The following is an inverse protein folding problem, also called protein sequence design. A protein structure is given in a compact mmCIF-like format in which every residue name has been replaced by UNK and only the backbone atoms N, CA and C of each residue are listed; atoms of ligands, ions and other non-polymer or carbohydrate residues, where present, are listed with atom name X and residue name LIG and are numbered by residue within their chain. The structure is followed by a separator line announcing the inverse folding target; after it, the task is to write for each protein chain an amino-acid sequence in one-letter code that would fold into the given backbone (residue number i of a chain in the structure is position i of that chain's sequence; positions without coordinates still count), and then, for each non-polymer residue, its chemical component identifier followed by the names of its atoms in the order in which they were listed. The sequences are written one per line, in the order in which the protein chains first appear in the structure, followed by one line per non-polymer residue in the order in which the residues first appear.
data_IF_740113549131
#
_entry.id   IF_740113549131
#
_cell.length_a   1.000
_cell.length_b   1.000
_cell.length_c   1.000
_cell.angle_alpha   90.00
_cell.angle_beta   90.00
_cell.angle_gamma   90.00
#
_symmetry.space_group_name_H-M   'P 1'
#
loop_
_entity.id
_entity.type
_entity.pdbx_description
1 polymer ?
#
# COMPACT_ATOMS: atom_id res chain seq x y z
N UNK A 1 -11.16 13.24 10.15
CA UNK A 1 -10.14 12.63 9.10
C UNK A 1 -11.14 13.43 7.84
N UNK A 2 -11.23 14.39 7.75
CA UNK A 2 -12.08 14.46 6.41
C UNK A 2 -12.36 13.67 5.08
N UNK A 3 -13.60 13.78 4.42
CA UNK A 3 -13.18 13.10 3.02
C UNK A 3 -12.22 13.87 2.13
N UNK A 4 -11.87 15.06 2.30
CA UNK A 4 -11.24 15.60 1.33
C UNK A 4 -9.04 15.27 1.59
N UNK A 5 -8.90 15.08 2.98
CA UNK A 5 -8.07 14.56 3.46
C UNK A 5 -7.72 12.96 3.06
N UNK A 6 -8.46 12.24 3.12
CA UNK A 6 -8.74 11.08 1.95
C UNK A 6 -8.33 11.01 0.77
N UNK A 7 -9.42 11.77 0.12
CA UNK A 7 -9.00 12.00 -1.28
C UNK A 7 -7.31 12.39 -1.74
N UNK A 8 -7.10 13.49 -1.06
CA UNK A 8 -5.33 13.60 -1.01
C UNK A 8 -4.81 12.55 -0.71
N UNK A 9 -4.67 11.44 -0.09
CA UNK A 9 -4.00 10.68 0.59
C UNK A 9 -3.86 9.63 -0.20
N UNK A 10 -5.40 9.35 -1.34
CA UNK A 10 -5.23 8.26 -2.21
C UNK A 10 -4.45 8.78 -3.50
N UNK A 11 -4.54 10.12 -3.84
CA UNK A 11 -4.15 10.92 -4.85
C UNK A 11 -2.77 11.03 -4.89
N UNK A 12 -1.79 11.10 -3.53
CA UNK A 12 -0.53 11.20 -3.22
C UNK A 12 0.04 9.57 -3.31
N UNK A 13 -0.61 8.45 -2.92
CA UNK A 13 -0.28 7.09 -2.94
C UNK A 13 -0.37 6.68 -4.72
N UNK A 14 -1.09 7.29 -4.88
CA UNK A 14 -1.41 7.06 -6.99
C UNK A 14 -0.13 7.54 -7.09
N UNK A 15 0.51 8.77 -6.94
CA UNK A 15 1.75 9.25 -7.71
C UNK A 15 3.02 8.41 -7.06
N UNK A 16 3.09 8.37 -5.72
CA UNK A 16 4.15 7.46 -5.86
C UNK A 16 4.17 6.24 -6.44
N UNK A 17 3.01 5.20 -6.63
CA UNK A 17 3.20 4.35 -7.22
C UNK A 17 3.55 3.84 -8.94
N UNK A 18 2.67 5.62 -9.41
CA UNK A 18 3.02 5.55 -10.94
C UNK A 18 5.00 6.03 -10.96
N UNK A 19 4.63 6.79 -10.10
CA UNK A 19 6.63 7.54 -10.28
C UNK A 19 7.49 6.16 -10.26
N UNK A 20 7.10 5.28 -9.41
CA UNK A 20 7.65 3.58 -8.89
C UNK A 20 7.45 2.75 -10.25
N UNK A 21 6.88 2.80 -10.75
CA UNK A 21 6.94 1.74 -12.71
C UNK A 21 7.80 2.61 -13.46
N UNK A 22 7.33 4.05 -13.58
CA UNK A 22 8.00 5.19 -14.61
C UNK A 22 9.67 5.59 -14.23
N UNK A 23 10.39 5.06 -13.27
CA UNK A 23 11.34 5.36 -12.75
C UNK A 23 11.96 4.38 -11.95
N UNK A 24 13.05 3.44 -12.28
CA UNK A 24 13.13 2.11 -11.87
C UNK A 24 14.16 2.88 -10.25
N UNK A 25 15.26 3.99 -10.66
CA UNK A 25 15.76 4.36 -9.40
C UNK A 25 15.13 4.78 -8.11
N UNK A 26 14.30 5.29 -8.61
CA UNK A 26 13.07 5.77 -7.49
C UNK A 26 12.94 4.55 -6.83
N UNK A 27 12.10 3.80 -7.66
CA UNK A 27 11.58 2.22 -7.23
C UNK A 27 12.67 1.65 -6.17
N UNK A 28 13.46 1.42 -6.67
CA UNK A 28 15.08 1.09 -5.45
C UNK A 28 15.02 1.74 -4.33
N UNK A 29 15.15 2.87 -4.65
CA UNK A 29 15.23 4.31 -3.53
C UNK A 29 14.34 3.80 -2.71
N UNK A 30 13.09 3.51 -2.90
CA UNK A 30 11.99 3.77 -2.34
C UNK A 30 11.39 2.21 -1.57
N UNK A 31 12.00 1.30 -1.86
CA UNK A 31 12.59 0.19 -1.34
C UNK A 31 13.51 -0.15 -0.48
N UNK A 32 14.55 0.55 -0.59
CA UNK A 32 15.55 0.86 0.28
C UNK A 32 15.61 1.61 1.35
N UNK A 33 15.01 3.21 1.23
CA UNK A 33 14.79 4.29 1.80
C UNK A 33 13.90 4.99 1.98
N UNK A 34 12.10 4.23 1.93
CA UNK A 34 11.20 4.87 1.56
C UNK A 34 10.54 6.32 2.34
N UNK A 35 10.51 6.52 3.60
CA UNK A 35 11.27 7.65 4.00
C UNK A 35 11.60 9.10 3.34
N UNK A 36 12.83 9.00 3.05
CA UNK A 36 13.48 9.67 2.20
C UNK A 36 13.16 9.97 0.96
N UNK A 37 12.75 8.69 0.18
CA UNK A 37 12.23 9.26 -0.79
C UNK A 37 11.17 9.74 -1.36
N UNK A 38 10.12 9.27 -0.58
CA UNK A 38 8.75 9.97 0.09
C UNK A 38 9.06 11.32 -0.53
N UNK A 39 9.74 11.89 1.24
CA UNK A 39 9.98 13.13 1.46
C UNK A 39 10.55 13.99 -0.09
N UNK A 40 11.57 13.76 -1.02
CA UNK A 40 12.23 14.09 -1.70
C UNK A 40 11.29 14.47 -2.56
N UNK A 41 10.32 13.30 -3.20
CA UNK A 41 9.14 13.46 -4.01
C UNK A 41 8.08 14.63 -3.77
N UNK A 42 7.58 14.49 -2.02
CA UNK A 42 7.11 15.50 -1.42
C UNK A 42 7.27 16.84 -1.53
N UNK A 43 8.14 17.32 -1.03
CA UNK A 43 8.84 17.96 -0.65
C UNK A 43 8.56 18.53 0.88
N UNK A 44 7.90 17.32 1.75
CA UNK A 44 7.33 17.40 2.85
C UNK A 44 7.74 16.49 3.73
N UNK A 45 8.23 16.79 5.38
CA UNK A 45 8.61 15.44 6.02
C UNK A 45 7.43 14.67 6.29
N UNK A 46 7.52 13.24 6.62
CA UNK A 46 6.70 12.52 6.84
C UNK A 46 6.74 12.00 7.90
N UNK A 47 5.12 12.57 8.14
CA UNK A 47 5.42 11.87 10.01
C UNK A 47 4.36 10.48 9.89
N UNK A 48 5.15 9.70 10.31
CA UNK A 48 4.46 8.15 10.86
C UNK A 48 4.39 7.95 12.21
N UNK A 49 3.59 8.75 13.31
CA UNK A 49 3.23 9.03 14.30
C UNK A 49 4.49 7.94 15.09
N UNK A 50 5.65 7.69 15.06
CA UNK A 50 6.48 6.50 15.54
C UNK A 50 6.33 5.08 15.00
N UNK A 51 5.41 4.53 13.66
CA UNK A 51 5.87 3.95 13.13
C UNK A 51 6.84 3.74 11.86
N UNK A 52 6.58 2.24 11.58
CA UNK A 52 7.93 2.22 10.39
C UNK A 52 7.19 2.04 9.30
N UNK A 53 7.82 2.55 8.00
CA UNK A 53 7.02 2.49 6.78
C UNK A 53 7.97 1.12 6.14
N UNK A 54 7.48 0.33 5.31
CA UNK A 54 7.74 -0.67 4.48
C UNK A 54 7.27 -0.85 3.46
N UNK A 55 8.51 -0.50 2.44
CA UNK A 55 7.73 -1.34 1.41
C UNK A 55 8.74 -2.09 0.15
N UNK A 56 7.21 -2.93 -0.18
CA UNK A 56 7.87 -4.37 -0.75
C UNK A 56 7.82 -4.48 -2.30
N UNK A 57 8.71 -4.26 -2.83
CA UNK A 57 8.60 -4.23 -4.37
C UNK A 57 7.65 -5.90 -4.78
N UNK A 58 6.50 -6.08 -5.59
CA UNK A 58 5.71 -7.37 -5.38
C UNK A 58 5.68 -7.64 -6.93
N UNK A 59 6.59 -6.85 -7.83
CA UNK A 59 6.58 -7.42 -9.21
C UNK A 59 6.97 -8.90 -9.75
N UNK A 60 7.59 -9.70 -8.54
CA UNK A 60 7.63 -11.04 -8.85
C UNK A 60 6.28 -12.00 -8.92
N UNK A 61 5.98 -12.16 -9.78
CA UNK A 61 5.36 -12.98 -10.19
C UNK A 61 4.71 -14.65 -9.84
N UNK A 62 6.05 -15.19 -9.32
CA UNK A 62 6.42 -15.90 -8.51
C UNK A 62 6.10 -16.02 -7.16
N UNK A 63 6.38 -14.64 -7.00
CA UNK A 63 5.86 -14.57 -5.23
C UNK A 63 4.37 -14.47 -4.85
N UNK A 64 3.76 -14.65 -3.52
CA UNK A 64 2.67 -14.61 -3.25
C UNK A 64 3.08 -14.06 -1.55
N UNK A 65 2.57 -12.51 -1.74
CA UNK A 65 2.40 -11.70 -0.57
C UNK A 65 1.39 -12.04 0.39
N UNK A 66 1.62 -12.09 1.61
CA UNK A 66 0.91 -12.24 2.81
C UNK A 66 1.03 -11.08 3.81
N UNK A 67 -0.01 -10.10 4.03
CA UNK A 67 0.01 -9.13 4.90
C UNK A 67 -0.73 -9.62 6.07
N UNK A 68 -0.13 -9.89 7.03
CA UNK A 68 -0.87 -10.32 8.81
C UNK A 68 -0.42 -8.84 9.56
N UNK A 69 -1.92 -8.66 10.07
CA UNK A 69 -2.43 -7.60 10.71
C UNK A 69 -1.55 -7.77 11.95
N UNK A 70 -1.64 -6.53 12.87
CA UNK A 70 -1.46 -6.82 14.39
C UNK A 70 -2.82 -7.31 15.30
N UNK A 71 -2.25 -7.92 16.22
CA UNK A 71 -3.77 -8.99 16.68
C UNK A 71 -4.26 -7.47 17.38
N UNK A 72 -5.78 -7.09 16.88
CA UNK A 72 -6.43 -6.66 17.98
C UNK A 72 -6.35 -6.51 19.21
N UNK A 73 -6.36 -7.36 19.30
CA UNK A 73 -7.04 -7.76 20.95
C UNK A 73 -5.59 -7.06 22.11
N UNK A 74 -4.27 -7.22 21.20
CA UNK A 74 -2.92 -6.98 22.20
C UNK A 74 -3.20 -5.19 21.76
N UNK A 75 -3.61 -4.69 21.22
CA UNK A 75 -3.97 -3.28 20.93
C UNK A 75 -4.85 -2.51 21.61
N UNK A 76 -4.67 -2.12 22.82
CA UNK A 76 -5.48 -1.12 23.53
C UNK A 76 -5.95 -0.05 22.67
N UNK A 77 -7.02 -0.95 21.63
CA UNK A 77 -7.74 0.35 20.67
C UNK A 77 -8.28 1.44 21.10
N UNK A 78 -8.69 2.75 20.30
CA UNK A 78 -9.48 3.75 21.20
C UNK A 78 -10.66 3.16 20.52
N UNK A 79 -11.87 3.78 20.94
CA UNK A 79 -13.08 3.13 20.32
C UNK A 79 -13.06 3.71 19.07
N UNK A 80 -12.41 4.62 18.06
CA UNK A 80 -12.53 5.06 16.91
C UNK A 80 -11.73 4.61 15.77
N UNK A 81 -10.93 3.65 16.22
CA UNK A 81 -10.08 2.73 15.67
C UNK A 81 -10.24 1.40 15.21
N UNK A 82 -11.62 1.16 16.60
CA UNK A 82 -12.20 -0.27 15.90
C UNK A 82 -13.03 0.01 15.22
N UNK A 83 -13.83 0.82 14.66
CA UNK A 83 -14.87 1.55 13.75
C UNK A 83 -14.13 1.35 12.28
N UNK A 84 -12.82 1.38 12.03
CA UNK A 84 -11.89 1.83 10.60
C UNK A 84 -11.86 0.12 10.80
N UNK A 85 -11.73 -1.03 11.47
CA UNK A 85 -11.34 -2.23 11.37
C UNK A 85 -12.38 -3.65 10.74
N UNK A 86 -13.91 -2.27 11.50
CA UNK A 86 -14.68 -3.25 11.49
C UNK A 86 -15.35 -3.31 10.15
N UNK A 87 -15.31 -2.06 9.06
CA UNK A 87 -16.18 -1.93 8.42
C UNK A 87 -15.97 -2.50 7.62
N UNK A 88 -14.94 -3.57 7.46
CA UNK A 88 -14.65 -4.58 6.15
C UNK A 88 -15.53 -5.07 5.08
N UNK A 89 -15.11 -4.92 4.25
CA UNK A 89 -15.81 -5.08 2.63
C UNK A 89 -14.59 -6.17 1.78
N UNK A 90 -14.52 -7.39 3.03
CA UNK A 90 -13.83 -8.29 2.45
C UNK A 90 -14.49 -8.95 1.36
N UNK A 91 -14.77 -8.48 -0.02
CA UNK A 91 -15.58 -9.31 -1.27
C UNK A 91 -14.19 -10.32 -1.65
N UNK A 92 -14.31 -11.58 -1.01
CA UNK A 92 -13.42 -12.89 -1.01
C UNK A 92 -13.99 -13.57 -2.14
N UNK A 93 -14.14 -12.66 -3.51
CA UNK A 93 -14.88 -13.48 -4.78
C UNK A 93 -13.32 -14.16 -5.61
N UNK A 94 -13.26 -15.62 -4.67
CA UNK A 94 -12.23 -17.12 -5.52
C UNK A 94 -13.03 -17.12 -6.90
N UNK A 95 -12.38 -16.53 -8.18
CA UNK A 95 -12.48 -17.27 -9.21
C UNK A 95 -11.23 -17.48 -9.85
N UNK A 96 -10.33 -18.69 -9.51
CA UNK A 96 -9.37 -19.80 -10.19
C UNK A 96 -10.01 -20.02 -11.50
N UNK A 97 -10.26 -19.13 -12.44
CA UNK A 97 -9.88 -20.27 -13.52
C UNK A 97 -8.94 -19.68 -14.57
N UNK A 98 -7.95 -19.88 -14.39
CA UNK A 98 -6.89 -19.66 -15.38
C UNK A 98 -7.59 -20.34 -16.67
N UNK A 99 -7.35 -19.11 -18.04
CA UNK A 99 -5.84 -20.09 -19.01
C UNK A 99 -5.71 -18.49 -19.62
N UNK A 100 -4.67 -19.16 -20.03
CA UNK A 100 -4.19 -18.53 -20.59
C UNK A 100 -3.62 -19.80 -22.30
N UNK A 101 -4.82 -19.06 -23.18
CA UNK A 101 -4.04 -19.58 -24.43
C UNK A 101 -4.59 -18.24 -25.62
N UNK A 102 -3.49 -17.47 -25.87
CA UNK A 102 -3.68 -17.10 -26.96
C UNK A 102 -3.71 -17.82 -28.09
N UNK A 103 -4.62 -17.33 -29.67
CA UNK A 103 -4.55 -17.80 -30.98
C UNK A 103 -5.41 -16.26 -31.49
N UNK A 104 -5.17 -15.75 -32.15
CA UNK A 104 -4.39 -15.46 -33.48
C UNK A 104 -5.24 -16.08 -34.58
N UNK A 105 -6.14 -15.22 -34.91
CA UNK A 105 -6.64 -14.79 -36.21
C UNK A 105 -7.62 -13.61 -36.09
#
# INVERSE_FOLDING_TARGET
MTNQERENAEKNLKTIIKKAWEDETFKQELVSNPVQAIEKLSGKPLDLKGKKLIVTDQTDYSAVYINIPANPENMELTDAELEAVAGGQFNLEILWTGICIGWGN
#
